data_IF_169005808020
#
_entry.id   IF_169005808020
#
_cell.length_a   1.000
_cell.length_b   1.000
_cell.length_c   1.000
_cell.angle_alpha   90.00
_cell.angle_beta   90.00
_cell.angle_gamma   90.00
#
_symmetry.space_group_name_H-M   'P 1'
#
loop_
_entity.id
_entity.type
_entity.pdbx_description
1 polymer ?
#
# COMPACT_ATOMS: atom_id res chain seq x y z
N UNK A 1 64.00 4.76 9.62
CA UNK A 1 63.25 6.13 9.34
C UNK A 1 61.98 5.44 9.54
N UNK A 2 61.50 5.62 11.06
CA UNK A 2 60.20 5.59 10.93
C UNK A 2 59.17 6.22 10.50
N UNK A 3 58.53 5.66 9.57
CA UNK A 3 57.04 5.96 8.83
C UNK A 3 55.87 6.07 9.36
N UNK A 4 56.05 7.28 9.72
CA UNK A 4 54.66 8.05 9.95
C UNK A 4 53.24 7.48 9.73
N UNK A 5 52.87 6.56 9.67
CA UNK A 5 51.35 6.58 9.13
C UNK A 5 50.35 7.52 9.41
N UNK A 6 49.84 8.68 8.60
CA UNK A 6 48.37 9.39 8.86
C UNK A 6 47.42 8.27 9.22
N UNK A 7 47.36 8.24 10.19
CA UNK A 7 45.81 7.76 10.95
C UNK A 7 44.65 8.53 9.86
N UNK A 8 43.80 7.75 9.03
CA UNK A 8 42.78 8.72 8.60
C UNK A 8 42.03 9.23 9.60
N UNK A 9 42.21 10.14 8.91
CA UNK A 9 41.53 11.72 10.18
C UNK A 9 40.48 11.02 10.60
N UNK A 10 39.21 11.16 11.54
CA UNK A 10 38.05 10.13 11.88
C UNK A 10 36.79 11.43 11.37
N UNK A 11 37.27 12.25 10.99
CA UNK A 11 36.20 12.94 9.55
C UNK A 11 36.00 12.27 8.72
N UNK A 12 36.84 11.26 8.18
CA UNK A 12 36.69 9.93 6.94
C UNK A 12 35.70 9.10 7.30
N UNK A 13 36.08 8.93 8.61
CA UNK A 13 35.12 8.01 9.18
C UNK A 13 33.51 7.72 9.27
N UNK A 14 33.68 9.32 10.01
CA UNK A 14 32.18 10.08 10.49
C UNK A 14 31.93 9.88 8.76
N UNK A 15 31.98 10.81 7.52
CA UNK A 15 31.73 10.97 6.45
C UNK A 15 31.34 9.61 5.88
N UNK A 16 31.98 8.60 5.94
CA UNK A 16 31.78 7.56 5.31
C UNK A 16 30.46 6.48 5.93
N UNK A 17 30.39 6.84 7.52
CA UNK A 17 29.34 6.22 8.33
C UNK A 17 27.68 7.11 7.71
N UNK A 18 28.10 8.30 7.95
CA UNK A 18 26.76 8.93 7.31
C UNK A 18 26.77 8.79 5.96
N UNK A 19 27.30 8.56 4.90
CA UNK A 19 27.18 8.20 3.70
C UNK A 19 26.38 6.87 3.53
N UNK A 20 26.47 6.20 4.43
CA UNK A 20 26.26 4.68 4.43
C UNK A 20 24.81 4.39 5.00
N UNK A 21 24.60 5.63 6.29
CA UNK A 21 23.36 5.71 6.55
C UNK A 21 22.37 6.07 5.81
N UNK A 22 22.16 7.20 5.40
CA UNK A 22 21.27 8.42 4.66
C UNK A 22 20.70 7.26 3.75
N UNK A 23 21.40 6.62 3.05
CA UNK A 23 20.14 5.29 2.48
C UNK A 23 19.22 4.57 2.67
N UNK A 24 20.02 3.83 4.47
CA UNK A 24 19.08 3.15 5.03
C UNK A 24 17.95 4.12 5.78
N UNK A 25 18.14 5.19 5.96
CA UNK A 25 17.32 5.82 6.74
C UNK A 25 15.91 6.29 5.33
N UNK A 26 16.20 6.51 4.86
CA UNK A 26 15.29 6.67 3.73
C UNK A 26 14.92 5.29 2.85
N UNK A 27 15.30 4.24 3.61
CA UNK A 27 14.63 3.31 3.18
C UNK A 27 14.02 2.92 4.32
N UNK A 28 13.67 3.05 5.59
CA UNK A 28 13.09 3.03 6.81
C UNK A 28 11.74 4.15 6.35
N UNK A 29 11.98 5.33 6.16
CA UNK A 29 11.06 6.52 6.14
C UNK A 29 10.10 6.12 4.47
N UNK A 30 10.70 5.62 3.42
CA UNK A 30 9.65 4.82 3.02
C UNK A 30 8.96 3.55 3.09
N UNK A 31 9.36 2.85 3.43
CA UNK A 31 8.26 1.85 4.88
C UNK A 31 7.25 2.39 5.23
N UNK A 32 7.87 3.92 6.46
CA UNK A 32 6.99 3.94 7.43
C UNK A 32 5.74 5.05 6.83
N UNK A 33 6.04 5.71 5.53
CA UNK A 33 5.23 6.81 5.27
C UNK A 33 4.05 5.77 4.64
N UNK A 34 4.32 4.51 3.88
CA UNK A 34 3.75 3.77 2.95
C UNK A 34 3.22 2.62 4.00
N UNK A 35 3.42 2.10 5.35
CA UNK A 35 2.80 2.05 6.09
C UNK A 35 1.65 2.04 6.85
N UNK A 36 1.47 4.17 6.54
CA UNK A 36 0.52 4.61 7.24
C UNK A 36 -0.89 4.58 6.57
N UNK A 37 -1.31 3.80 5.18
CA UNK A 37 -2.17 3.68 5.12
C UNK A 37 -2.81 4.19 3.77
N UNK A 38 -2.62 4.49 3.05
CA UNK A 38 -2.59 5.33 1.95
C UNK A 38 -2.69 4.46 0.81
N UNK A 39 -2.79 3.21 0.76
CA UNK A 39 -2.23 2.45 -0.32
C UNK A 39 -3.21 1.25 -0.52
N UNK A 40 -4.76 1.49 -0.76
CA UNK A 40 -5.41 0.17 -0.75
C UNK A 40 -4.70 -0.67 -2.06
N UNK A 41 -4.99 -1.74 -1.47
CA UNK A 41 -4.89 -3.30 -2.94
C UNK A 41 -5.88 -2.90 -3.52
N UNK A 42 -5.88 -4.73 -4.34
CA UNK A 42 -7.91 -4.60 -5.16
C UNK A 42 -8.50 -4.63 -4.16
N UNK A 43 -9.73 -4.18 -3.83
CA UNK A 43 -10.96 -4.39 -3.07
C UNK A 43 -11.75 -6.20 -3.86
N UNK A 44 -12.06 -6.50 -2.28
CA UNK A 44 -12.64 -7.68 -2.60
C UNK A 44 -14.69 -7.47 -3.45
N UNK A 45 -14.82 -6.25 -2.85
CA UNK A 45 -15.99 -6.19 -3.72
C UNK A 45 -16.10 -4.82 -3.56
N UNK A 46 -17.27 -3.63 -4.49
CA UNK A 46 -17.87 -2.77 -4.34
C UNK A 46 -18.78 -2.22 -4.65
N UNK A 47 -19.15 -1.18 -3.96
CA UNK A 47 -20.21 -0.61 -3.96
C UNK A 47 -20.94 0.79 -4.66
N UNK A 48 -21.93 1.37 -5.78
CA UNK A 48 -22.16 2.41 -5.71
C UNK A 48 -23.17 3.03 -5.63
N UNK A 49 -23.36 4.31 -5.03
CA UNK A 49 -24.72 5.06 -4.77
C UNK A 49 -25.04 6.17 -5.49
N UNK A 50 -26.76 6.19 -5.17
CA UNK A 50 -27.13 7.30 -5.95
C UNK A 50 -26.37 8.74 -6.02
N UNK A 51 -25.44 9.32 -5.25
CA UNK A 51 -24.23 10.32 -5.31
C UNK A 51 -23.11 9.68 -5.96
N UNK A 52 -23.02 8.72 -6.84
CA UNK A 52 -22.06 8.09 -7.11
C UNK A 52 -20.81 7.46 -6.35
N UNK A 53 -20.89 7.83 -5.22
CA UNK A 53 -19.64 7.38 -3.71
C UNK A 53 -19.69 5.81 -3.67
N UNK A 54 -18.35 5.74 -3.85
CA UNK A 54 -17.71 3.98 -4.33
C UNK A 54 -17.62 3.33 -3.03
N UNK A 55 -18.57 2.47 -2.36
CA UNK A 55 -17.85 1.44 -0.93
C UNK A 55 -17.38 0.24 -1.65
N UNK A 56 -15.89 0.20 -0.91
CA UNK A 56 -15.08 -0.97 -1.32
C UNK A 56 -14.48 -1.21 -0.01
N UNK A 57 -14.69 -2.99 -0.06
CA UNK A 57 -14.13 -3.91 1.17
C UNK A 57 -12.58 -3.84 0.13
N UNK A 58 -12.14 -3.84 1.71
CA UNK A 58 -11.00 -4.26 1.34
C UNK A 58 -10.43 -5.20 3.11
N UNK A 59 -9.43 -6.13 3.16
CA UNK A 59 -9.15 -6.95 3.99
C UNK A 59 -8.67 -5.31 5.19
N UNK A 60 -8.14 -4.50 5.45
CA UNK A 60 -7.94 -3.61 6.24
C UNK A 60 -10.03 -3.05 6.92
N UNK A 61 -11.10 -3.07 5.99
CA UNK A 61 -12.00 -2.70 6.26
C UNK A 61 -13.23 -2.32 4.93
N UNK A 62 -14.02 -1.74 5.69
CA UNK A 62 -15.10 -0.65 4.64
C UNK A 62 -14.62 0.16 4.51
N UNK A 63 -14.64 0.98 3.56
CA UNK A 63 -14.34 2.65 3.10
C UNK A 63 -15.31 3.31 2.08
N UNK A 64 -15.96 4.28 2.12
CA UNK A 64 -16.29 4.95 0.88
C UNK A 64 -15.04 5.81 0.07
N UNK A 65 -15.48 5.84 -0.85
CA UNK A 65 -14.25 6.98 -1.80
C UNK A 65 -15.41 8.04 -2.07
N UNK A 66 -15.12 9.49 -1.61
CA UNK A 66 -15.65 10.76 -2.25
C UNK A 66 -14.59 11.38 -2.06
N UNK A 67 -14.91 11.99 -3.93
CA UNK A 67 -14.49 12.79 -4.51
C UNK A 67 -12.59 12.41 -4.15
N UNK A 68 -12.47 11.65 -4.65
CA UNK A 68 -11.10 10.71 -4.52
C UNK A 68 -10.13 10.54 -3.12
N UNK A 69 -10.75 10.90 -1.91
CA UNK A 69 -10.93 10.54 -0.36
C UNK A 69 -11.12 9.50 -0.01
N UNK A 70 -10.88 7.98 0.23
CA UNK A 70 -10.94 7.23 1.18
C UNK A 70 -11.43 7.73 2.82
N UNK A 71 -12.76 7.40 2.85
CA UNK A 71 -13.53 7.47 4.27
C UNK A 71 -13.53 5.92 5.38
N UNK A 72 -12.80 5.69 6.03
CA UNK A 72 -13.11 4.28 6.94
C UNK A 72 -14.66 4.52 7.07
N UNK A 73 -15.40 3.47 7.45
CA UNK A 73 -16.58 3.20 7.57
C UNK A 73 -17.02 2.03 8.52
N UNK A 74 -15.94 1.03 8.66
CA UNK A 74 -15.83 -0.17 9.61
C UNK A 74 -14.86 -1.31 9.69
N UNK A 75 -14.54 -1.77 10.30
CA UNK A 75 -13.11 -2.53 10.84
C UNK A 75 -13.64 -3.89 10.04
N UNK A 76 -12.74 -3.98 9.62
CA UNK A 76 -12.58 -5.62 8.49
C UNK A 76 -12.69 -6.85 9.32
N UNK A 77 -13.87 -7.35 10.34
CA UNK A 77 -13.55 -8.73 11.07
C UNK A 77 -13.92 -9.78 10.35
N UNK A 78 -12.55 -10.60 10.40
CA UNK A 78 -12.12 -11.57 9.77
C UNK A 78 -12.84 -12.45 9.18
N UNK A 79 -13.15 -11.56 7.25
CA UNK A 79 -13.87 -11.77 6.13
C UNK A 79 -14.35 -10.42 5.39
N UNK A 80 -13.99 -10.81 4.05
CA UNK A 80 -14.64 -9.90 3.13
C UNK A 80 -16.18 -9.27 3.06
N UNK A 81 -16.42 -8.14 3.10
CA UNK A 81 -17.65 -7.84 3.00
C UNK A 81 -18.13 -8.09 1.95
N UNK A 82 -19.13 -8.58 1.68
CA UNK A 82 -20.48 -8.16 0.08
C UNK A 82 -20.98 -7.24 0.35
N UNK A 83 -21.45 -6.56 -0.65
CA UNK A 83 -21.93 -4.91 -0.83
C UNK A 83 -22.65 -5.06 -1.54
N UNK A 84 -23.92 -4.12 -1.45
CA UNK A 84 -25.05 -3.66 -2.90
C UNK A 84 -25.81 -2.46 -1.96
N UNK A 85 -25.88 -1.52 -3.39
CA UNK A 85 -26.40 -0.46 -3.07
C UNK A 85 -28.08 -0.28 -3.64
N UNK A 86 -28.90 -0.26 -2.69
CA UNK A 86 -30.55 -0.48 -3.96
C UNK A 86 -30.46 1.13 -4.14
N UNK A 87 -31.41 1.14 -5.26
CA UNK A 87 -32.05 2.66 -6.29
C UNK A 87 -32.80 3.36 -4.20
N UNK A 88 -33.00 3.12 -3.56
CA UNK A 88 -33.73 3.59 -2.39
C UNK A 88 -32.19 3.98 -1.47
N UNK A 89 -31.07 3.92 -1.95
CA UNK A 89 -30.21 4.36 -1.25
C UNK A 89 -29.42 3.55 0.17
N UNK A 90 -30.09 2.12 0.12
CA UNK A 90 -29.98 1.41 1.29
C UNK A 90 -28.29 0.61 0.70
N UNK A 91 -27.37 0.88 1.60
CA UNK A 91 -26.02 -0.28 1.42
C UNK A 91 -26.47 -1.15 2.56
N UNK A 92 -26.32 -2.43 1.66
CA UNK A 92 -26.55 -4.05 2.10
C UNK A 92 -24.73 -4.43 2.77
N UNK A 93 -24.57 -4.44 3.78
CA UNK A 93 -23.36 -4.55 4.07
C UNK A 93 -23.46 -6.37 4.81
N UNK A 94 -23.04 -7.65 4.05
CA UNK A 94 -23.16 -8.30 4.23
C UNK A 94 -21.02 -9.09 4.62
N UNK A 95 -21.42 -9.91 5.52
CA UNK A 95 -20.48 -10.45 6.44
C UNK A 95 -20.67 -11.84 6.61
N UNK A 96 -19.69 -12.58 7.12
CA UNK A 96 -20.23 -14.29 7.09
C UNK A 96 -20.84 -14.08 8.57
N UNK A 97 -21.00 -13.24 9.63
CA UNK A 97 -21.84 -13.51 10.79
C UNK A 97 -23.11 -12.52 10.73
N UNK A 98 -23.45 -11.80 10.36
CA UNK A 98 -24.24 -10.45 10.00
C UNK A 98 -24.81 -9.89 9.02
N UNK A 99 -25.64 -9.76 8.49
CA UNK A 99 -26.36 -8.95 7.05
C UNK A 99 -26.70 -7.60 8.10
N UNK A 100 -26.46 -6.63 7.53
CA UNK A 100 -26.82 -5.22 8.09
C UNK A 100 -27.41 -4.17 6.78
N UNK A 101 -27.95 -3.46 6.90
CA UNK A 101 -28.97 -2.24 6.37
C UNK A 101 -28.26 -1.51 6.71
N UNK A 102 -27.99 -0.44 6.25
CA UNK A 102 -27.83 0.90 6.18
C UNK A 102 -28.45 1.97 5.65
N UNK A 103 -28.87 2.83 6.35
CA UNK A 103 -29.71 3.87 5.21
C UNK A 103 -28.44 4.72 5.27
N UNK A 104 -28.12 5.24 4.10
CA UNK A 104 -27.17 6.33 3.66
C UNK A 104 -27.67 7.98 3.57
N UNK A 105 -28.86 8.10 3.54
CA UNK A 105 -29.45 9.66 3.93
C UNK A 105 -28.84 9.90 4.84
N UNK A 106 -29.12 9.04 5.78
CA UNK A 106 -29.09 9.19 7.63
C UNK A 106 -27.81 9.11 8.01
N UNK A 107 -26.39 7.82 7.32
CA UNK A 107 -25.49 8.33 7.64
C UNK A 107 -24.68 9.68 7.95
N UNK A 108 -23.91 9.83 8.45
CA UNK A 108 -22.75 10.57 8.55
C UNK A 108 -21.23 9.91 8.24
N UNK A 109 -21.31 10.00 6.54
CA UNK A 109 -20.44 9.36 6.21
C UNK A 109 -18.93 10.23 6.35
N UNK A 110 -18.88 11.62 6.73
CA UNK A 110 -17.36 12.07 6.77
C UNK A 110 -16.59 11.80 8.58
N UNK A 111 -17.92 11.33 9.40
CA UNK A 111 -17.26 11.15 10.40
C UNK A 111 -17.64 10.09 10.53
N UNK A 112 -17.71 9.16 9.72
CA UNK A 112 -17.68 7.17 9.66
C UNK A 112 -18.96 6.46 10.23
N UNK A 113 -19.67 7.34 10.49
CA UNK A 113 -20.55 7.00 11.34
C UNK A 113 -22.06 6.52 10.34
N UNK A 114 -22.38 5.25 10.42
CA UNK A 114 -23.11 4.21 9.41
C UNK A 114 -24.61 4.20 10.23
N UNK A 115 -25.74 4.65 10.00
CA UNK A 115 -27.38 4.76 10.05
C UNK A 115 -27.78 2.54 9.79
N UNK A 116 -27.63 1.72 11.03
CA UNK A 116 -27.74 0.17 10.72
C UNK A 116 -29.48 0.67 11.01
N UNK A 117 -30.23 0.42 10.27
CA UNK A 117 -31.59 0.51 10.03
C UNK A 117 -32.41 -1.39 10.58
N UNK A 118 -31.43 -2.10 9.97
CA UNK A 118 -31.66 -3.46 10.22
C UNK A 118 -30.20 -4.12 10.65
N UNK A 119 -30.45 -4.97 11.37
CA UNK A 119 -29.37 -6.07 11.38
C UNK A 119 -30.03 -7.55 11.72
N UNK A 120 -29.57 -8.40 10.74
CA UNK A 120 -29.85 -10.25 11.23
C UNK A 120 -28.70 -10.92 10.76
N UNK A 121 -29.14 -12.11 11.58
CA UNK A 121 -27.69 -13.36 11.49
C UNK A 121 -28.02 -13.57 9.97
N UNK A 122 -26.60 -13.55 9.34
CA UNK A 122 -26.56 -14.63 8.07
C UNK A 122 -26.94 -15.99 8.31
N UNK A 123 -28.11 -16.16 7.75
CA UNK A 123 -28.02 -17.82 7.94
C UNK A 123 -27.51 -18.39 6.64
N UNK A 124 -26.22 -18.98 7.05
CA UNK A 124 -25.42 -19.56 6.12
C UNK A 124 -24.12 -18.56 5.60
N UNK A 125 -23.37 -18.99 4.70
CA UNK A 125 -22.51 -18.18 4.01
C UNK A 125 -23.10 -17.77 3.20
N UNK A 126 -23.85 -16.39 3.29
CA UNK A 126 -25.09 -15.89 2.18
C UNK A 126 -23.76 -15.02 1.28
N UNK A 127 -22.35 -15.14 1.85
CA UNK A 127 -21.36 -14.20 0.55
C UNK A 127 -20.49 -15.78 -0.61
N UNK A 128 -21.69 -17.01 -0.40
CA UNK A 128 -20.69 -17.79 -0.98
C UNK A 128 -21.92 -18.31 -2.16
N UNK A 129 -23.40 -18.36 -1.84
CA UNK A 129 -24.16 -19.11 -2.52
C UNK A 129 -24.68 -17.85 -3.86
N UNK A 130 -24.34 -16.93 -3.54
CA UNK A 130 -24.76 -15.97 -5.01
C UNK A 130 -23.30 -15.75 -5.99
N UNK A 131 -21.94 -16.12 -5.71
CA UNK A 131 -20.79 -15.40 -6.38
C UNK A 131 -20.49 -16.12 -7.72
N UNK A 132 -21.06 -17.74 -8.36
CA UNK A 132 -21.18 -18.04 -9.09
C UNK A 132 -21.45 -17.91 -10.59
N UNK A 133 -22.42 -16.92 -11.03
CA UNK A 133 -22.83 -17.27 -12.65
C UNK A 133 -22.68 -15.58 -13.11
N UNK A 134 -22.30 -14.27 -12.34
CA UNK A 134 -22.43 -13.14 -13.23
C UNK A 134 -21.49 -12.21 -12.15
N UNK A 135 -20.17 -12.41 -11.73
CA UNK A 135 -19.01 -11.79 -10.98
C UNK A 135 -18.82 -10.47 -11.73
N UNK A 136 -18.65 -10.67 -12.94
CA UNK A 136 -18.10 -9.42 -13.81
C UNK A 136 -18.85 -7.92 -13.68
N UNK A 137 -20.51 -8.13 -13.19
CA UNK A 137 -21.38 -7.43 -14.19
C UNK A 137 -22.27 -7.24 -13.17
N UNK A 138 -22.27 -6.29 -12.07
CA UNK A 138 -23.49 -5.62 -10.99
C UNK A 138 -23.97 -4.87 -11.01
N UNK A 139 -25.62 -5.24 -11.38
CA UNK A 139 -26.65 -3.89 -11.33
C UNK A 139 -26.72 -3.61 -10.02
N UNK A 140 -26.70 -1.96 -9.74
CA UNK A 140 -26.52 -1.35 -8.71
C UNK A 140 -26.92 0.09 -8.71
N UNK A 141 -28.04 0.56 -8.58
CA UNK A 141 -28.63 1.70 -8.70
C UNK A 141 -28.92 1.95 -9.53
N UNK A 142 -29.90 0.83 -10.33
CA UNK A 142 -30.59 0.87 -12.01
C UNK A 142 -29.17 1.13 -12.77
N UNK A 143 -28.21 0.79 -12.65
CA UNK A 143 -26.72 0.80 -13.77
C UNK A 143 -26.31 -0.17 -13.29
N UNK A 144 -25.11 -0.82 -14.74
CA UNK A 144 -24.36 -1.55 -14.41
C UNK A 144 -22.82 -1.58 -14.21
N UNK A 145 -22.62 -2.14 -13.07
CA UNK A 145 -20.88 -1.39 -12.98
C UNK A 145 -20.39 -3.26 -12.96
N UNK A 146 -18.96 -3.03 -13.74
CA UNK A 146 -17.67 -3.56 -13.84
C UNK A 146 -16.55 -3.34 -13.12
N UNK A 147 -16.09 -4.19 -12.04
CA UNK A 147 -14.46 -4.40 -12.26
C UNK A 147 -13.83 -4.83 -12.77
N UNK A 148 -12.89 -4.00 -13.52
CA UNK A 148 -11.76 -4.75 -14.75
C UNK A 148 -10.35 -4.24 -13.88
N UNK A 149 -9.87 -5.67 -13.44
CA UNK A 149 -7.94 -5.33 -12.61
C UNK A 149 -7.09 -5.55 -14.16
N UNK A 150 -6.35 -4.61 -14.26
CA UNK A 150 -5.20 -4.66 -15.28
C UNK A 150 -3.83 -5.07 -14.30
N UNK A 151 -2.50 -5.35 -15.21
CA UNK A 151 -1.66 -5.72 -14.24
C UNK A 151 -0.95 -4.69 -13.42
N UNK A 152 -1.57 -3.17 -13.37
CA UNK A 152 -1.00 -2.37 -12.53
C UNK A 152 -1.60 -1.57 -11.87
N UNK A 153 -3.24 -1.47 -12.25
CA UNK A 153 -4.17 -0.96 -12.04
C UNK A 153 -5.80 -1.56 -12.12
N UNK A 154 -6.48 -1.45 -10.87
CA UNK A 154 -8.09 -1.45 -11.59
C UNK A 154 -8.33 -0.65 -11.82
N UNK A 155 -9.85 -0.75 -12.31
CA UNK A 155 -11.01 0.23 -13.22
C UNK A 155 -12.18 -0.26 -12.71
N UNK A 156 -13.21 0.21 -12.12
CA UNK A 156 -14.63 0.38 -12.17
C UNK A 156 -15.00 0.84 -13.54
N UNK A 157 -15.82 0.09 -14.29
CA UNK A 157 -16.44 0.19 -15.47
C UNK A 157 -17.99 0.81 -15.07
N UNK A 158 -18.42 1.52 -15.95
CA UNK A 158 -20.00 1.63 -16.01
C UNK A 158 -20.65 1.74 -16.63
N UNK A 159 -21.76 0.51 -17.30
CA UNK A 159 -22.26 0.19 -18.17
C UNK A 159 -23.73 1.30 -18.83
N UNK A 160 -23.27 2.02 -19.58
CA UNK A 160 -24.86 3.02 -19.68
C UNK A 160 -25.92 2.21 -21.13
N UNK A 161 -26.92 2.80 -21.45
CA UNK A 161 -27.22 2.97 -22.95
C UNK A 161 -26.44 3.55 -23.79
N UNK A 162 -25.44 4.16 -23.63
CA UNK A 162 -24.20 5.43 -24.42
C UNK A 162 -23.28 4.57 -24.68
N UNK A 163 -23.04 3.17 -24.16
CA UNK A 163 -21.33 2.42 -24.09
C UNK A 163 -20.74 1.93 -22.73
N UNK A 164 -19.81 1.77 -22.41
CA UNK A 164 -19.05 1.10 -21.27
C UNK A 164 -18.00 3.03 -20.94
N UNK A 165 -17.96 3.36 -19.90
CA UNK A 165 -16.90 4.40 -19.77
C UNK A 165 -16.29 3.95 -18.40
N UNK A 166 -14.97 4.26 -18.34
CA UNK A 166 -14.69 4.82 -17.29
C UNK A 166 -14.88 5.67 -15.59
N UNK A 167 -15.44 4.94 -14.62
CA UNK A 167 -15.49 5.47 -13.67
C UNK A 167 -14.85 5.49 -12.30
N UNK A 168 -14.18 4.80 -11.89
CA UNK A 168 -13.20 4.57 -11.28
C UNK A 168 -11.75 4.21 -11.71
N UNK A 169 -10.57 4.50 -11.29
CA UNK A 169 -9.54 4.21 -11.66
C UNK A 169 -8.40 4.21 -10.66
N UNK A 170 -8.01 3.29 -9.97
CA UNK A 170 -6.68 2.91 -8.61
C UNK A 170 -5.46 2.00 -9.17
N UNK A 171 -4.11 2.64 -8.69
CA UNK A 171 -3.17 1.43 -8.78
C UNK A 171 -2.93 0.30 -7.64
N UNK A 172 -2.65 -0.51 -8.65
CA UNK A 172 -1.99 -1.29 -7.23
C UNK A 172 -1.18 -0.82 -6.36
N UNK A 173 -1.82 -0.81 -4.80
CA UNK A 173 -0.48 -0.27 -3.75
C UNK A 173 0.30 -1.51 -4.34
N UNK A 174 0.51 -2.78 -4.43
CA UNK A 174 1.59 -3.81 -4.56
C UNK A 174 2.17 -3.40 -5.94
N UNK A 175 2.17 -2.80 -6.70
CA UNK A 175 2.73 -2.51 -8.19
C UNK A 175 3.23 -1.47 -7.80
N UNK A 176 2.58 -0.10 -7.14
CA UNK A 176 3.77 1.43 -6.58
C UNK A 176 4.30 0.93 -5.61
N UNK A 177 4.34 -0.14 -4.79
CA UNK A 177 5.49 -0.73 -3.78
C UNK A 177 6.30 -1.70 -4.37
N UNK A 178 6.30 -2.05 -5.01
CA UNK A 178 6.99 -3.27 -6.36
C UNK A 178 7.65 -2.40 -7.16
N UNK A 179 7.67 -1.28 -7.73
CA UNK A 179 8.18 -0.08 -8.28
C UNK A 179 8.94 0.16 -7.48
N UNK A 180 8.62 1.69 -6.69
CA UNK A 180 9.50 2.29 -5.12
C UNK A 180 10.51 1.28 -4.85
N UNK A 181 10.34 0.20 -4.35
CA UNK A 181 11.02 -1.14 -3.55
C UNK A 181 12.24 -1.32 -4.77
N UNK A 182 11.68 -1.51 -5.84
CA UNK A 182 13.00 -2.20 -7.00
C UNK A 182 13.43 -1.23 -7.48
N UNK A 183 13.05 0.10 -7.79
CA UNK A 183 13.85 1.12 -8.16
C UNK A 183 14.87 1.56 -7.20
N UNK A 184 14.03 1.56 -6.22
CA UNK A 184 15.49 1.85 -4.73
C UNK A 184 16.68 0.99 -4.59
N UNK A 185 15.95 -0.60 -4.14
CA UNK A 185 16.94 -1.46 -4.34
C UNK A 185 17.97 -1.42 -5.40
N UNK A 186 17.91 -1.18 -6.56
CA UNK A 186 18.35 -0.70 -8.04
C UNK A 186 19.37 0.13 -7.44
N UNK A 187 19.29 0.93 -7.20
CA UNK A 187 19.94 2.59 -6.70
C UNK A 187 20.84 2.21 -5.75
N UNK A 188 20.64 1.31 -4.58
CA UNK A 188 21.02 1.18 -3.53
C UNK A 188 22.49 -0.09 -3.57
N UNK A 189 21.99 -0.89 -4.39
CA UNK A 189 23.05 -1.86 -5.28
C UNK A 189 24.43 -1.16 -6.22
N UNK A 190 23.28 -0.02 -7.45
CA UNK A 190 24.57 0.63 -7.62
C UNK A 190 25.56 1.30 -7.24
N UNK A 191 24.86 1.97 -5.65
CA UNK A 191 25.33 2.61 -5.10
C UNK A 191 26.75 2.39 -3.98
N UNK A 192 26.29 0.59 -3.19
CA UNK A 192 26.91 -0.38 -2.81
C UNK A 192 28.68 -0.66 -3.79
N UNK A 193 27.76 -0.95 -4.95
CA UNK A 193 28.87 -1.50 -5.69
C UNK A 193 29.77 -0.07 -6.08
N UNK A 194 29.22 0.44 -6.50
CA UNK A 194 29.97 2.23 -6.88
C UNK A 194 31.36 2.60 -5.94
N UNK A 195 30.89 2.38 -4.63
CA UNK A 195 31.46 2.79 -3.37
C UNK A 195 32.38 1.47 -3.37
N UNK A 196 32.12 0.24 -3.76
CA UNK A 196 33.44 -0.31 -3.22
C UNK A 196 34.10 -0.80 -4.39
N UNK A 197 33.87 -0.61 -5.65
CA UNK A 197 35.17 -0.38 -7.13
C UNK A 197 35.85 0.92 -6.28
N UNK A 198 35.76 1.89 -5.64
CA UNK A 198 36.20 2.92 -5.61
C UNK A 198 37.24 2.83 -4.57
N UNK A 199 37.00 1.94 -2.98
CA UNK A 199 37.64 1.30 -2.15
C UNK A 199 38.40 0.79 -2.74
N UNK A 200 38.57 -0.66 -3.91
CA UNK A 200 39.17 -0.84 -4.30
C UNK A 200 40.29 -0.82 -5.08
N UNK A 201 39.88 0.93 -6.03
CA UNK A 201 41.02 1.37 -6.40
C UNK A 201 42.02 2.30 -5.56
N UNK A 202 41.24 2.92 -4.47
CA UNK A 202 41.94 3.28 -3.68
C UNK A 202 42.68 2.28 -2.88
N UNK A 203 42.34 1.14 -2.12
CA UNK A 203 43.61 0.16 -1.98
C UNK A 203 44.46 -0.29 -2.71
N UNK A 204 44.26 -0.78 -4.01
CA UNK A 204 45.17 -0.96 -4.80
C UNK A 204 46.02 -0.15 -5.15
N UNK A 205 45.62 1.49 -5.24
CA UNK A 205 46.99 2.43 -4.96
C UNK A 205 47.59 2.51 -3.86
N UNK A 206 46.61 2.34 -2.68
CA UNK A 206 47.65 2.69 -1.41
C UNK A 206 47.41 1.75 -0.63
N UNK A 207 48.34 0.15 -0.62
CA UNK A 207 48.05 -0.96 0.12
C UNK A 207 48.16 -0.84 1.78
N UNK A 208 48.83 0.59 1.89
CA UNK A 208 49.40 0.56 3.45
C UNK A 208 47.56 0.69 3.79
N UNK A 209 46.61 1.04 3.51
CA UNK A 209 45.37 1.38 3.72
C UNK A 209 44.34 -0.34 4.07
N UNK A 210 45.22 -1.43 3.47
CA UNK A 210 44.40 -2.71 3.50
C UNK A 210 44.81 -3.26 5.66
N UNK A 211 45.85 -2.20 5.87
CA UNK A 211 46.58 -3.60 7.16
C UNK A 211 45.23 -2.66 8.21
N UNK A 212 44.71 -1.36 7.91
CA UNK A 212 43.53 -1.03 9.06
C UNK A 212 42.21 -1.54 8.97
N UNK A 213 42.07 -2.36 7.74
CA UNK A 213 40.44 -2.32 7.31
C UNK A 213 40.31 -4.15 8.38
N UNK A 214 40.96 -4.85 8.20
CA UNK A 214 41.14 -6.68 8.80
C UNK A 214 41.32 -6.42 10.34
N UNK A 215 41.71 -5.28 11.00
CA UNK A 215 42.60 -5.28 12.39
C UNK A 215 42.15 -4.23 13.26
N UNK A 216 40.83 -3.49 13.39
CA UNK A 216 40.05 -2.28 13.83
C UNK A 216 40.93 -2.50 16.08
N UNK A 217 41.25 -3.85 16.36
CA UNK A 217 41.45 -3.86 17.84
C UNK A 217 43.09 -3.67 18.10
N UNK A 218 43.87 -3.24 16.97
CA UNK A 218 45.18 -3.30 17.08
C UNK A 218 46.08 -2.10 17.52
N UNK A 219 44.33 -0.60 17.87
CA UNK A 219 44.81 -0.03 18.77
C UNK A 219 45.58 0.06 20.15
N UNK A 220 47.04 -0.95 20.20
CA UNK A 220 47.55 -1.27 21.31
C UNK A 220 48.23 -0.06 21.88
N UNK A 221 47.98 0.98 22.99
CA UNK A 221 48.89 1.65 23.90
C UNK A 221 49.85 1.98 23.53
N UNK A 222 50.34 2.90 24.09
CA UNK A 222 51.79 3.46 24.44
C UNK A 222 51.46 5.15 24.49
N UNK A 223 51.15 5.71 25.46
CA UNK A 223 52.11 5.94 26.60
C UNK A 223 53.56 5.70 26.29
#
# INVERSE_FOLDING_TARGET
MVARHSELPPKYLFLFGVFMFIPVLVMVILISVFSGGKAHGIPYEFAVDSEQRIYMSFNSGLYVVDNGRFIFLLSGDKGSYALSVSDDDMLTIADPLDIRIVDLAKSDLTSGHLEVVQKTRAQGNALYDIWIEDWKTDPQNGTTYRMQTRSNYYEILREDANGTSVFFTMPHSDYVWGNVVKTYCALVFVYFVGGFLVVLRYTKKHPEAQIHLVYPWHIRRYF
#
